data_IF_037168535128
#
_entry.id   IF_037168535128
#
_cell.length_a   1.000
_cell.length_b   1.000
_cell.length_c   1.000
_cell.angle_alpha   90.00
_cell.angle_beta   90.00
_cell.angle_gamma   90.00
#
_symmetry.space_group_name_H-M   'P 1'
#
loop_
_entity.id
_entity.type
_entity.pdbx_description
1 polymer ?
#
# COMPACT_ATOMS: atom_id res chain seq x y z
N UNK A 1 1.30 -4.63 16.95
CA UNK A 1 1.42 -4.65 15.72
C UNK A 1 2.64 -3.90 14.67
N UNK A 2 2.95 -4.22 13.78
CA UNK A 2 4.36 -4.00 13.35
C UNK A 2 3.69 -2.82 11.76
N UNK A 3 4.50 -1.99 11.94
CA UNK A 3 4.49 -1.00 10.61
C UNK A 3 3.53 -1.62 9.51
N UNK A 4 4.41 -2.81 9.05
CA UNK A 4 3.23 -3.77 7.47
C UNK A 4 2.18 -3.74 7.95
N UNK A 5 2.04 -4.22 9.32
CA UNK A 5 0.50 -4.80 9.33
C UNK A 5 -0.95 -3.58 9.65
N UNK A 6 -0.23 -2.56 9.95
CA UNK A 6 -0.89 -1.43 9.36
C UNK A 6 -1.54 -1.02 8.34
N UNK A 7 -0.83 -1.38 7.26
CA UNK A 7 -1.34 -1.16 6.23
C UNK A 7 -2.28 -1.85 5.82
N UNK A 8 -2.26 -3.42 5.91
CA UNK A 8 -3.51 -4.07 6.41
C UNK A 8 -4.78 -3.83 6.64
N UNK A 9 -4.33 -2.80 8.13
CA UNK A 9 -5.45 -1.96 8.45
C UNK A 9 -6.05 -1.15 7.43
N UNK A 10 -5.36 -0.55 6.92
CA UNK A 10 -5.95 1.23 6.16
C UNK A 10 -6.55 0.09 4.72
N UNK A 11 -5.99 -0.88 4.34
CA UNK A 11 -6.77 -1.81 3.24
C UNK A 11 -7.61 -2.01 3.37
N UNK A 12 -8.41 -2.61 4.77
CA UNK A 12 -9.48 -3.12 5.00
C UNK A 12 -10.63 -1.86 5.44
N UNK A 13 -10.27 -0.68 5.50
CA UNK A 13 -11.32 0.39 5.61
C UNK A 13 -12.44 0.44 4.88
N UNK A 14 -13.55 0.78 5.03
CA UNK A 14 -14.58 0.88 3.92
C UNK A 14 -14.56 2.08 2.88
N UNK A 15 -14.97 2.13 2.08
CA UNK A 15 -15.08 2.81 0.72
C UNK A 15 -14.03 3.00 -0.65
N UNK A 16 -13.80 1.34 -0.60
CA UNK A 16 -12.61 0.98 -1.61
C UNK A 16 -13.70 0.55 -3.02
N UNK A 17 -13.61 0.76 -4.28
CA UNK A 17 -14.34 0.49 -5.05
C UNK A 17 -14.02 -1.35 -5.18
N UNK A 18 -14.87 -1.83 -5.22
CA UNK A 18 -14.92 -3.26 -6.07
C UNK A 18 -14.21 -4.00 -6.94
N UNK A 19 -13.66 -2.98 -7.85
CA UNK A 19 -12.38 -3.06 -8.84
C UNK A 19 -11.42 -3.17 -7.82
N UNK A 20 -10.92 -2.78 -7.35
CA UNK A 20 -9.63 -3.05 -6.57
C UNK A 20 -9.61 -3.68 -5.29
N UNK A 21 -10.38 -4.66 -4.78
CA UNK A 21 -10.50 -5.91 -4.38
C UNK A 21 -9.47 -7.05 -3.95
N UNK A 22 -9.05 -7.02 -6.05
CA UNK A 22 -7.86 -8.18 -6.56
C UNK A 22 -6.84 -7.92 -6.11
N UNK A 23 -6.55 -6.11 -6.31
CA UNK A 23 -5.17 -5.71 -6.05
C UNK A 23 -5.27 -5.33 -4.12
N UNK A 24 -5.97 -5.17 -3.66
CA UNK A 24 -6.36 -5.04 -2.18
C UNK A 24 -5.87 -6.48 -1.38
N UNK A 25 -6.76 -7.24 -1.91
CA UNK A 25 -6.20 -9.08 -1.50
C UNK A 25 -4.63 -9.23 -1.55
N UNK A 26 -4.11 -8.91 -3.11
CA UNK A 26 -2.62 -9.58 -3.33
C UNK A 26 -1.85 -8.78 -2.70
N UNK A 27 -2.35 -7.51 -1.77
CA UNK A 27 -1.10 -6.43 -1.41
C UNK A 27 -1.53 -7.18 0.50
N UNK A 28 -2.64 -7.18 1.03
CA UNK A 28 -2.87 -7.58 2.04
C UNK A 28 -2.07 -9.44 2.06
N UNK A 29 -2.04 -10.41 1.13
CA UNK A 29 -1.05 -11.83 1.14
C UNK A 29 -0.09 -11.13 1.13
N UNK A 30 0.94 -10.19 1.06
CA UNK A 30 2.00 -10.43 0.65
C UNK A 30 2.75 -9.66 2.21
N UNK A 31 2.04 -8.46 2.66
CA UNK A 31 1.82 -8.40 3.85
C UNK A 31 1.81 -9.46 5.19
N UNK A 32 0.97 -10.04 4.47
CA UNK A 32 0.78 -11.51 5.25
C UNK A 32 1.79 -12.29 5.50
N UNK A 33 2.91 -12.78 4.18
CA UNK A 33 3.96 -13.29 4.53
C UNK A 33 5.18 -12.68 5.15
N UNK A 34 4.94 -10.85 4.81
CA UNK A 34 6.09 -10.28 5.08
C UNK A 34 6.16 -10.21 6.74
N UNK A 35 5.29 -10.34 7.39
CA UNK A 35 5.07 -10.40 9.00
C UNK A 35 5.96 -10.86 9.66
N UNK A 36 6.61 -12.54 9.48
CA UNK A 36 6.83 -13.28 10.21
C UNK A 36 8.34 -12.88 10.09
N UNK A 37 8.62 -12.25 9.22
CA UNK A 37 9.71 -12.52 8.43
C UNK A 37 10.63 -10.72 9.46
N UNK A 38 9.53 -9.85 9.41
CA UNK A 38 9.85 -8.81 10.27
C UNK A 38 9.91 -8.87 11.35
N UNK A 39 9.17 -9.98 12.38
CA UNK A 39 9.34 -10.27 13.49
C UNK A 39 10.48 -10.96 13.49
N UNK A 40 10.84 -11.75 12.50
CA UNK A 40 12.27 -12.32 12.89
C UNK A 40 13.51 -11.45 12.70
N UNK A 41 13.86 -10.63 11.98
CA UNK A 41 14.33 -9.51 11.98
C UNK A 41 14.23 -8.67 13.19
N UNK A 42 13.35 -8.18 14.05
CA UNK A 42 13.22 -6.87 14.97
C UNK A 42 13.20 -8.10 16.16
N UNK A 43 13.26 -9.53 16.70
CA UNK A 43 13.64 -10.34 17.50
C UNK A 43 15.53 -10.44 17.25
N UNK A 44 16.42 -10.12 16.35
CA UNK A 44 17.63 -10.31 15.90
C UNK A 44 18.37 -9.49 17.24
N UNK A 45 19.01 -10.64 18.23
CA UNK A 45 19.88 -10.06 19.27
C UNK A 45 21.50 -10.04 18.98
N UNK A 46 22.01 -10.15 20.21
CA UNK A 46 23.36 -9.91 19.83
C UNK A 46 24.01 -11.08 19.80
N UNK A 47 23.54 -12.38 19.88
CA UNK A 47 23.97 -13.77 19.47
C UNK A 47 23.65 -14.16 17.76
N UNK A 48 22.68 -13.24 17.37
CA UNK A 48 22.68 -13.35 16.41
C UNK A 48 23.44 -13.27 14.99
N UNK A 49 24.10 -14.20 13.97
CA UNK A 49 25.12 -13.74 13.02
C UNK A 49 24.98 -11.97 12.19
N UNK A 50 25.82 -12.03 12.45
CA UNK A 50 25.45 -10.54 10.91
C UNK A 50 25.23 -11.24 9.48
N UNK A 51 25.70 -12.71 9.41
CA UNK A 51 25.11 -12.98 7.77
C UNK A 51 23.42 -13.30 8.05
N UNK A 52 23.16 -13.72 8.90
CA UNK A 52 21.76 -13.91 9.23
C UNK A 52 20.60 -13.04 9.27
N UNK A 53 21.56 -11.96 10.14
CA UNK A 53 20.63 -10.39 10.41
C UNK A 53 20.66 -9.94 8.75
N UNK A 54 21.38 -10.43 7.50
CA UNK A 54 21.85 -9.48 6.35
C UNK A 54 21.13 -9.77 5.76
N UNK A 55 20.53 -11.21 5.63
CA UNK A 55 19.73 -12.50 4.89
C UNK A 55 18.29 -12.21 4.58
N UNK A 56 17.92 -11.43 6.36
CA UNK A 56 16.46 -11.11 6.95
C UNK A 56 16.32 -9.71 6.34
N UNK A 57 17.52 -8.76 6.08
CA UNK A 57 17.36 -7.67 6.03
C UNK A 57 17.31 -7.61 4.71
N UNK A 58 17.69 -8.44 3.56
CA UNK A 58 17.59 -8.42 2.11
C UNK A 58 16.31 -8.83 1.64
N UNK A 59 15.98 -9.71 2.23
CA UNK A 59 14.55 -10.65 2.09
C UNK A 59 13.60 -9.18 2.30
N UNK A 60 13.86 -8.88 3.60
CA UNK A 60 12.21 -7.77 3.65
C UNK A 60 12.28 -6.59 2.87
N UNK A 61 13.85 -5.86 2.46
CA UNK A 61 14.21 -5.10 1.47
C UNK A 61 13.31 -5.50 -0.05
N UNK A 62 13.40 -6.86 -0.26
CA UNK A 62 12.93 -7.42 -1.38
C UNK A 62 11.18 -7.47 -1.17
N UNK A 63 10.34 -7.82 -0.31
CA UNK A 63 9.49 -7.64 -0.07
C UNK A 63 8.75 -6.21 0.05
N UNK A 64 9.36 -5.53 0.95
CA UNK A 64 9.28 -3.98 0.68
C UNK A 64 9.00 -3.40 -0.18
N UNK A 65 10.19 -3.85 -1.38
CA UNK A 65 9.86 -3.33 -3.29
C UNK A 65 8.51 -3.57 -3.63
N UNK A 66 8.52 -5.08 -3.48
CA UNK A 66 7.21 -5.53 -4.01
C UNK A 66 5.81 -5.11 -3.43
N UNK A 67 5.76 -4.83 -2.01
CA UNK A 67 4.63 -3.92 -1.32
C UNK A 67 4.81 -2.23 -1.90
N UNK A 68 5.42 -2.28 -2.55
CA UNK A 68 5.87 -0.43 -3.20
C UNK A 68 4.83 -0.52 -4.80
N UNK A 69 5.17 -1.63 -5.54
CA UNK A 69 4.96 -1.92 -6.33
C UNK A 69 3.70 -2.14 -6.52
N UNK A 70 3.27 -3.52 -5.45
CA UNK A 70 1.49 -3.13 -5.31
C UNK A 70 0.70 -2.21 -4.78
N UNK A 71 1.45 -1.33 -4.17
CA UNK A 71 0.59 0.12 -4.21
C UNK A 71 0.78 1.59 -5.39
N UNK A 72 1.34 0.98 -6.62
CA UNK A 72 1.73 1.29 -7.59
C UNK A 72 0.47 1.28 -8.40
N UNK A 73 0.54 -0.46 -8.64
CA UNK A 73 -0.65 -0.98 -9.30
C UNK A 73 -1.42 -0.18 -8.69
N UNK A 74 -2.00 -0.45 -7.64
CA UNK A 74 -3.19 0.08 -6.91
C UNK A 74 -3.82 1.70 -7.38
N UNK A 75 -2.74 2.57 -7.25
CA UNK A 75 -3.18 3.88 -7.71
C UNK A 75 -3.39 3.63 -9.29
N UNK A 76 -2.80 3.11 -10.22
CA UNK A 76 -2.98 2.41 -11.63
C UNK A 76 -4.28 2.39 -11.54
N UNK A 77 -4.86 1.28 -11.01
CA UNK A 77 -6.37 0.69 -11.07
C UNK A 77 -7.22 1.67 -10.45
N UNK A 78 -6.79 2.44 -9.46
CA UNK A 78 -7.40 3.55 -9.22
C UNK A 78 -7.79 4.19 -10.22
N UNK A 79 -7.12 4.95 -10.50
CA UNK A 79 -7.25 6.27 -11.97
C UNK A 79 -7.95 5.37 -12.89
N UNK A 80 -8.15 4.37 -13.63
CA UNK A 80 -8.45 3.69 -14.55
C UNK A 80 -10.34 3.80 -14.37
N UNK A 81 -9.90 3.32 -12.79
CA UNK A 81 -11.46 3.32 -12.22
C UNK A 81 -12.15 4.94 -12.35
N UNK A 82 -11.20 5.56 -11.94
CA UNK A 82 -11.68 6.91 -12.15
C UNK A 82 -12.02 7.56 -13.43
N UNK A 83 -11.18 7.45 -14.66
CA UNK A 83 -10.83 7.17 -15.72
C UNK A 83 -12.35 6.86 -16.49
N UNK A 84 -12.72 5.68 -16.21
CA UNK A 84 -13.92 4.37 -16.93
C UNK A 84 -15.29 5.64 -16.14
N UNK A 85 -15.40 6.10 -14.91
CA UNK A 85 -16.49 6.84 -14.72
C UNK A 85 -16.75 8.27 -15.30
N UNK A 86 -15.74 8.68 -16.65
CA UNK A 86 -16.53 10.30 -16.77
C UNK A 86 -17.40 10.35 -17.28
N UNK A 87 -17.77 9.40 -18.18
CA UNK A 87 -18.84 9.34 -18.95
C UNK A 87 -20.18 9.19 -18.10
N UNK A 88 -20.14 8.89 -16.33
CA UNK A 88 -21.22 8.86 -15.82
C UNK A 88 -21.24 10.11 -15.35
N UNK A 89 -20.59 10.35 -14.76
CA UNK A 89 -20.10 11.83 -14.13
C UNK A 89 -20.77 12.84 -15.01
N UNK A 90 -20.64 12.94 -16.20
CA UNK A 90 -21.23 14.04 -16.95
C UNK A 90 -22.86 13.80 -17.23
N UNK A 91 -23.38 12.11 -17.19
CA UNK A 91 -25.09 12.39 -17.28
C UNK A 91 -25.21 12.60 -15.65
N UNK A 92 -24.56 12.70 -14.62
CA UNK A 92 -25.07 12.88 -13.13
C UNK A 92 -24.57 14.50 -13.24
N UNK A 93 -23.73 15.64 -14.09
CA UNK A 93 -23.94 16.70 -14.20
C UNK A 93 -25.02 17.25 -14.61
N UNK A 94 -25.28 16.49 -16.36
CA UNK A 94 -26.62 17.20 -16.84
C UNK A 94 -28.12 16.73 -16.39
N UNK A 95 -27.70 15.82 -15.62
CA UNK A 95 -28.78 15.53 -14.54
C UNK A 95 -29.31 16.38 -13.19
N UNK A 96 -28.63 16.93 -13.12
CA UNK A 96 -28.21 17.78 -11.67
C UNK A 96 -28.19 17.14 -9.96
N UNK A 97 -27.86 16.05 -10.52
CA UNK A 97 -27.31 15.02 -9.10
C UNK A 97 -26.39 14.92 -8.77
N UNK A 98 -26.34 16.31 -7.53
CA UNK A 98 -25.06 16.65 -7.07
C UNK A 98 -24.74 15.61 -6.26
N UNK A 99 -25.85 14.96 -5.49
CA UNK A 99 -25.65 14.25 -4.04
C UNK A 99 -24.56 12.69 -4.62
N UNK A 100 -25.30 12.57 -5.94
CA UNK A 100 -24.00 11.08 -6.54
C UNK A 100 -23.33 11.73 -6.71
N UNK A 101 -22.93 12.73 -7.29
CA UNK A 101 -21.40 13.02 -7.91
C UNK A 101 -20.37 13.73 -6.34
N UNK A 102 -21.13 14.25 -5.76
CA UNK A 102 -20.30 14.59 -4.15
C UNK A 102 -19.87 13.16 -3.70
N UNK A 103 -20.68 11.85 -3.94
CA UNK A 103 -20.56 10.77 -3.24
C UNK A 103 -19.49 9.86 -4.22
N UNK A 104 -19.21 10.19 -5.53
CA UNK A 104 -18.40 9.59 -5.96
C UNK A 104 -16.84 10.29 -6.03
N UNK A 105 -17.30 11.36 -5.72
CA UNK A 105 -16.14 12.06 -5.14
C UNK A 105 -15.24 11.86 -4.20
N UNK A 106 -16.00 11.70 -3.33
CA UNK A 106 -15.89 11.68 -1.37
C UNK A 106 -14.80 9.41 -1.79
N UNK A 107 -15.44 9.21 -2.40
CA UNK A 107 -14.75 8.12 -2.46
C UNK A 107 -13.59 8.03 -3.22
N UNK A 108 -13.19 8.49 -4.32
CA UNK A 108 -11.92 8.94 -4.88
C UNK A 108 -10.92 9.57 -4.10
N UNK A 109 -11.74 10.23 -3.39
CA UNK A 109 -10.66 11.33 -2.19
C UNK A 109 -9.97 10.23 -1.00
N UNK A 110 -11.42 9.28 -0.97
CA UNK A 110 -11.32 8.83 0.88
C UNK A 110 -9.92 7.97 -0.25
N UNK A 111 -9.95 7.30 -1.31
CA UNK A 111 -9.04 6.20 -1.78
C UNK A 111 -7.32 6.79 -1.90
N UNK A 112 -7.82 7.93 -2.53
CA UNK A 112 -6.11 8.64 -2.26
C UNK A 112 -5.80 8.96 -1.46
N UNK A 113 -6.43 9.67 -0.43
CA UNK A 113 -5.87 9.59 1.16
C UNK A 113 -5.12 8.23 1.73
N UNK A 114 -6.04 6.97 1.55
CA UNK A 114 -5.96 6.06 1.82
C UNK A 114 -4.19 5.50 1.30
N UNK A 115 -4.51 5.51 0.01
CA UNK A 115 -3.04 5.54 -0.71
C UNK A 115 -1.55 6.23 -0.04
N UNK A 116 -2.37 7.20 0.52
CA UNK A 116 -0.73 8.21 0.98
C UNK A 116 -0.61 7.94 1.86
N UNK A 117 -1.80 7.56 2.61
CA UNK A 117 -1.63 7.18 4.38
C UNK A 117 -0.45 5.75 4.51
N UNK A 118 -1.02 4.88 3.35
CA UNK A 118 0.03 2.88 2.83
C UNK A 118 1.38 3.68 2.76
N UNK A 119 1.33 4.65 2.13
CA UNK A 119 2.84 5.10 1.15
C UNK A 119 3.82 5.59 2.33
N UNK A 120 2.43 6.65 3.16
CA UNK A 120 3.93 7.14 4.77
C UNK A 120 4.26 6.00 5.04
N UNK A 121 3.41 5.00 5.93
CA UNK A 121 3.73 4.53 6.23
C UNK A 121 4.36 3.61 5.93
N UNK A 122 4.97 2.96 4.71
CA UNK A 122 5.92 2.35 4.10
C UNK A 122 6.75 2.94 4.11
N UNK A 123 6.61 3.95 3.97
CA UNK A 123 8.21 4.76 3.83
C UNK A 123 8.62 4.85 5.40
N UNK A 124 8.18 5.23 6.63
CA UNK A 124 8.00 5.15 8.15
C UNK A 124 8.87 3.38 8.44
N UNK A 125 8.16 2.51 8.21
CA UNK A 125 8.84 1.22 8.56
C UNK A 125 10.24 0.98 7.71
N UNK A 126 10.73 1.44 6.20
CA UNK A 126 12.14 1.61 5.66
C UNK A 126 13.03 2.05 6.43
N UNK A 127 12.47 3.37 6.74
CA UNK A 127 13.88 4.40 7.53
C UNK A 127 13.86 4.00 8.84
N UNK A 128 13.05 3.46 9.84
CA UNK A 128 13.03 3.36 11.05
C UNK A 128 12.97 1.51 11.60
N UNK A 129 12.73 0.50 10.33
CA UNK A 129 12.38 -0.55 10.83
C UNK A 129 13.50 -1.43 9.91
N UNK A 130 13.74 -0.78 9.13
CA UNK A 130 14.82 -1.74 7.83
C UNK A 130 16.12 -1.04 7.90
N UNK A 131 16.35 0.17 8.69
CA UNK A 131 17.46 0.83 8.19
C UNK A 131 17.70 1.63 7.01
N UNK A 132 16.90 1.09 6.00
CA UNK A 132 17.22 1.20 4.80
C UNK A 132 16.95 2.95 5.03
N UNK A 133 18.16 3.62 3.67
CA UNK A 133 17.36 5.07 3.16
C UNK A 133 16.65 4.80 2.07
N UNK A 134 15.76 5.94 1.35
CA UNK A 134 14.84 5.94 0.54
C UNK A 134 15.28 5.28 -0.76
N UNK A 135 16.14 6.04 -1.39
CA UNK A 135 17.17 5.54 -2.08
C UNK A 135 17.68 4.24 -2.23
N UNK A 136 17.83 3.91 -1.79
CA UNK A 136 18.17 2.15 -1.26
C UNK A 136 16.60 1.16 -1.94
N UNK A 137 15.61 1.32 -1.91
CA UNK A 137 14.66 0.73 -2.38
C UNK A 137 14.45 1.82 -4.05
N UNK A 138 15.20 2.30 -4.40
CA UNK A 138 14.83 2.55 -6.36
C UNK A 138 15.14 1.57 -6.84
N UNK A 139 14.59 0.67 -7.34
CA UNK A 139 15.04 -0.16 -8.55
C UNK A 139 15.78 0.27 -9.91
N UNK A 140 17.08 0.25 -9.68
CA UNK A 140 17.55 0.53 -11.36
C UNK A 140 16.87 0.46 -12.38
N UNK A 141 16.34 1.80 -12.94
CA UNK A 141 15.55 1.44 -14.26
C UNK A 141 16.25 0.64 -15.18
#
# INVERSE_FOLDING_TARGET
MCQLCQLTTISKRDRWPKPLEPALSSLRDTIKHAHPEAEAYRNTTTTTTEATKNDLRTKLKKTTVLIRTNLDLLDKERDEWWKARAQLRRQLTEAGDEEKLKTLQLINNGVTDMMRDMRARLGVWVRWSLEVKGEELEVEP
#
